data_IF_529538976243
#
_entry.id   IF_529538976243
#
_cell.length_a   1.000
_cell.length_b   1.000
_cell.length_c   1.000
_cell.angle_alpha   90.00
_cell.angle_beta   90.00
_cell.angle_gamma   90.00
#
_symmetry.space_group_name_H-M   'P 1'
#
loop_
_entity.id
_entity.type
_entity.pdbx_description
1 polymer ?
#
# COMPACT_ATOMS: atom_id res chain seq x y z
N UNK A 1 -4.04 -10.49 -42.86
CA UNK A 1 -2.99 -9.60 -41.86
C UNK A 1 -4.14 -8.40 -41.59
N UNK A 2 -4.53 -8.85 -40.21
CA UNK A 2 -5.30 -8.00 -39.54
C UNK A 2 -4.57 -6.66 -39.47
N UNK A 3 -5.60 -5.18 -39.60
CA UNK A 3 -5.17 -3.99 -39.63
C UNK A 3 -4.65 -3.63 -38.36
N UNK A 4 -3.96 -2.39 -38.21
CA UNK A 4 -3.15 -2.24 -36.82
C UNK A 4 -4.30 -1.31 -36.01
N UNK A 5 -4.16 -1.35 -34.77
CA UNK A 5 -5.39 -0.79 -33.99
C UNK A 5 -5.30 0.74 -33.49
N UNK A 6 -5.95 1.35 -34.19
CA UNK A 6 -5.78 3.13 -34.43
C UNK A 6 -6.29 2.97 -32.93
N UNK A 7 -5.49 4.13 -32.28
CA UNK A 7 -6.09 4.50 -31.15
C UNK A 7 -5.89 6.40 -30.48
N UNK A 8 -6.65 6.85 -30.87
CA UNK A 8 -6.82 8.40 -30.77
C UNK A 8 -6.28 9.12 -29.23
N UNK A 9 -5.26 9.02 -28.96
CA UNK A 9 -4.87 9.40 -27.67
C UNK A 9 -5.13 10.76 -27.28
N UNK A 10 -5.68 11.85 -27.58
CA UNK A 10 -6.41 12.99 -27.01
C UNK A 10 -8.35 12.46 -26.78
N UNK A 11 -8.37 11.80 -27.78
CA UNK A 11 -9.80 11.66 -27.68
C UNK A 11 -10.16 10.41 -26.89
N UNK A 12 -9.25 9.00 -26.03
CA UNK A 12 -9.14 8.75 -24.96
C UNK A 12 -8.65 8.96 -23.69
N UNK A 13 -7.75 9.97 -23.74
CA UNK A 13 -7.61 11.09 -22.27
C UNK A 13 -8.81 11.75 -22.18
N UNK A 14 -9.65 12.55 -23.22
CA UNK A 14 -11.11 13.03 -22.67
C UNK A 14 -12.48 11.90 -22.78
N UNK A 15 -12.08 11.23 -23.23
CA UNK A 15 -13.29 10.18 -22.42
C UNK A 15 -13.06 9.39 -21.88
N UNK A 16 -11.95 9.25 -20.83
CA UNK A 16 -11.68 9.17 -19.41
C UNK A 16 -11.80 9.98 -18.80
N UNK A 17 -11.82 11.53 -18.81
CA UNK A 17 -11.65 12.54 -18.00
C UNK A 17 -13.49 12.70 -17.59
N UNK A 18 -14.02 12.42 -18.83
CA UNK A 18 -15.33 12.94 -18.86
C UNK A 18 -16.28 11.58 -18.03
N UNK A 19 -15.46 10.82 -18.16
CA UNK A 19 -16.45 9.78 -17.66
C UNK A 19 -15.78 9.40 -15.95
N UNK A 20 -15.03 9.84 -15.34
CA UNK A 20 -14.45 10.15 -14.24
C UNK A 20 -15.83 10.77 -13.36
N UNK A 21 -16.29 11.70 -13.94
CA UNK A 21 -17.11 12.45 -13.30
C UNK A 21 -18.83 11.93 -13.34
N UNK A 22 -18.90 10.42 -14.10
CA UNK A 22 -20.19 10.05 -14.49
C UNK A 22 -20.48 8.55 -14.39
N UNK A 23 -19.26 7.85 -13.64
CA UNK A 23 -18.86 6.42 -13.75
C UNK A 23 -18.48 5.75 -12.99
N UNK A 24 -19.11 5.55 -11.36
CA UNK A 24 -18.84 5.44 -9.89
C UNK A 24 -17.55 4.01 -10.18
N UNK A 25 -17.43 2.85 -10.60
CA UNK A 25 -16.60 2.13 -11.24
C UNK A 25 -16.22 1.37 -12.47
N UNK A 26 -14.99 1.70 -12.77
CA UNK A 26 -14.54 0.82 -14.17
C UNK A 26 -14.20 1.53 -15.55
N UNK A 27 -13.14 1.64 -15.67
CA UNK A 27 -12.99 2.65 -17.07
C UNK A 27 -13.46 1.55 -18.28
N UNK A 28 -14.62 1.21 -18.87
CA UNK A 28 -15.24 0.16 -20.27
C UNK A 28 -14.63 1.19 -21.20
N UNK A 29 -13.75 0.93 -22.12
CA UNK A 29 -13.30 1.31 -22.84
C UNK A 29 -14.16 0.98 -24.54
N UNK A 30 -13.74 1.76 -25.31
CA UNK A 30 -14.90 0.97 -26.49
C UNK A 30 -14.10 -0.52 -27.02
N UNK A 31 -14.97 -0.75 -27.77
CA UNK A 31 -15.08 -2.47 -28.16
C UNK A 31 -13.91 -2.77 -28.71
N UNK A 32 -12.67 -3.49 -28.79
CA UNK A 32 -11.39 -3.74 -29.42
C UNK A 32 -10.23 -3.03 -28.59
N UNK A 33 -10.26 -2.14 -27.48
CA UNK A 33 -9.43 -1.97 -26.51
C UNK A 33 -9.57 -2.46 -25.20
N UNK A 34 -10.14 -3.38 -24.83
CA UNK A 34 -10.50 -4.15 -23.66
C UNK A 34 -9.10 -4.34 -22.91
N UNK A 35 -8.03 -4.37 -23.40
CA UNK A 35 -6.41 -4.44 -22.77
C UNK A 35 -6.36 -2.98 -22.10
N UNK A 36 -7.02 -1.93 -22.35
CA UNK A 36 -6.37 -0.53 -21.39
C UNK A 36 -7.76 -0.34 -20.35
N UNK A 37 -8.30 -1.48 -19.81
CA UNK A 37 -9.56 -1.19 -18.82
C UNK A 37 -8.42 -0.52 -17.79
N UNK A 38 -7.43 -0.96 -17.70
CA UNK A 38 -7.15 -0.43 -16.19
C UNK A 38 -5.99 0.61 -16.12
N UNK A 39 -6.11 1.18 -17.93
CA UNK A 39 -4.96 2.27 -17.98
C UNK A 39 -5.90 3.67 -17.55
N UNK A 40 -5.16 4.50 -16.65
CA UNK A 40 -5.14 5.51 -15.94
C UNK A 40 -4.15 7.00 -17.02
N UNK A 41 -5.16 7.63 -17.69
CA UNK A 41 -3.56 8.88 -18.23
C UNK A 41 -3.34 9.47 -16.93
N UNK A 42 -1.62 9.79 -16.93
CA UNK A 42 -1.08 10.86 -16.41
C UNK A 42 -0.85 12.50 -16.86
N UNK A 43 -0.87 12.69 -15.71
CA UNK A 43 -0.94 14.40 -16.51
C UNK A 43 0.61 14.55 -17.07
N UNK A 44 1.96 13.68 -17.10
CA UNK A 44 2.60 13.52 -17.96
C UNK A 44 2.62 13.20 -19.00
N UNK A 45 2.23 13.44 -20.86
CA UNK A 45 1.73 12.76 -21.69
C UNK A 45 2.74 11.20 -22.13
N UNK A 46 4.30 11.78 -21.66
CA UNK A 46 4.90 10.47 -22.43
C UNK A 46 5.07 9.80 -21.34
N UNK A 47 4.38 9.56 -19.98
CA UNK A 47 4.25 8.37 -19.11
C UNK A 47 2.98 7.63 -19.40
N UNK A 48 2.03 8.78 -19.78
CA UNK A 48 0.57 8.41 -20.20
C UNK A 48 0.86 7.29 -21.57
N UNK A 49 1.76 7.86 -22.32
CA UNK A 49 1.87 7.19 -23.15
C UNK A 49 2.12 5.20 -23.40
N UNK A 50 3.27 5.57 -22.70
CA UNK A 50 4.29 4.60 -22.13
C UNK A 50 3.25 3.69 -21.29
N UNK A 51 2.75 3.64 -20.59
CA UNK A 51 1.70 2.74 -19.58
C UNK A 51 0.76 2.10 -20.25
N UNK A 52 0.14 3.06 -21.33
CA UNK A 52 -0.46 2.35 -22.76
C UNK A 52 0.30 1.40 -23.73
N UNK A 53 1.34 1.90 -23.97
CA UNK A 53 2.66 0.62 -25.22
C UNK A 53 2.30 -0.64 -23.93
N UNK A 54 2.93 -0.44 -22.62
CA UNK A 54 2.74 -1.56 -21.96
C UNK A 54 1.58 -2.50 -21.57
N UNK A 55 0.81 -1.91 -21.48
CA UNK A 55 -0.40 -2.71 -21.54
C UNK A 55 -0.99 -3.25 -22.68
N UNK A 56 -1.10 -2.79 -23.95
CA UNK A 56 -0.68 -3.12 -25.28
C UNK A 56 0.23 -4.55 -25.34
N UNK A 57 1.32 -4.63 -25.26
CA UNK A 57 2.39 -5.06 -25.03
C UNK A 57 2.05 -6.25 -24.28
N UNK A 58 1.34 -6.34 -22.88
CA UNK A 58 0.93 -7.45 -22.13
C UNK A 58 -0.16 -8.23 -22.39
N UNK A 59 -1.13 -7.31 -22.72
CA UNK A 59 -2.70 -7.80 -22.84
C UNK A 59 -3.22 -7.64 -24.40
N UNK A 60 -2.35 -7.05 -25.14
CA UNK A 60 -2.82 -6.15 -26.52
C UNK A 60 -2.58 -6.59 -27.36
N UNK A 61 -3.32 -6.40 -28.86
CA UNK A 61 -3.13 -6.83 -30.27
C UNK A 61 -1.23 -6.72 -30.05
N UNK A 62 -1.02 -7.33 -31.38
CA UNK A 62 0.55 -7.54 -32.29
C UNK A 62 1.29 -6.19 -32.68
N UNK A 63 0.07 -4.98 -32.87
CA UNK A 63 0.69 -4.14 -33.50
C UNK A 63 -0.60 -2.99 -33.37
N UNK A 64 -0.06 -1.72 -32.83
CA UNK A 64 -1.12 -0.66 -32.01
C UNK A 64 -0.65 0.91 -32.80
N UNK A 65 -1.60 1.41 -33.44
CA UNK A 65 -0.70 2.64 -33.68
C UNK A 65 -1.83 4.04 -33.03
N UNK A 66 -1.04 4.59 -32.23
CA UNK A 66 -1.04 5.85 -31.33
C UNK A 66 -1.13 7.07 -31.99
N UNK A 67 -2.55 7.52 -32.59
CA UNK A 67 -2.30 8.89 -33.06
C UNK A 67 -2.33 10.32 -31.96
N UNK A 68 -1.49 10.84 -31.78
CA UNK A 68 -1.39 12.17 -30.74
C UNK A 68 -1.11 13.45 -32.04
N UNK A 69 -2.16 13.99 -31.82
CA UNK A 69 -2.93 15.45 -32.13
C UNK A 69 -2.04 16.55 -31.86
N UNK A 70 -2.26 17.65 -32.86
CA UNK A 70 -0.90 18.89 -32.35
C UNK A 70 -0.89 19.35 -31.62
N UNK A 71 -1.80 19.38 -30.51
CA UNK A 71 -1.91 20.31 -29.19
C UNK A 71 -1.17 19.62 -28.03
N UNK A 72 -1.35 18.04 -28.13
CA UNK A 72 -0.23 17.28 -27.09
C UNK A 72 0.77 17.16 -27.63
N UNK A 73 1.43 17.02 -28.87
CA UNK A 73 2.59 17.57 -29.21
C UNK A 73 3.33 18.69 -29.47
N UNK A 74 2.78 19.70 -29.03
CA UNK A 74 3.50 20.87 -29.00
C UNK A 74 4.33 20.80 -27.26
N UNK A 75 3.65 20.19 -27.16
CA UNK A 75 4.70 20.31 -25.74
C UNK A 75 5.44 18.80 -25.13
N UNK A 76 5.36 17.68 -26.09
CA UNK A 76 5.70 16.36 -26.19
C UNK A 76 7.00 16.59 -26.73
N UNK A 77 7.86 15.47 -25.98
CA UNK A 77 9.40 15.73 -26.33
C UNK A 77 9.24 14.14 -27.20
N UNK A 78 8.89 14.46 -28.51
CA UNK A 78 9.05 13.47 -29.51
C UNK A 78 10.15 12.60 -29.18
N UNK A 79 11.56 13.03 -29.37
CA UNK A 79 12.68 11.69 -29.64
C UNK A 79 12.68 11.28 -28.22
N UNK A 80 12.40 11.81 -26.98
CA UNK A 80 12.79 11.41 -25.66
C UNK A 80 11.46 9.99 -25.34
N UNK A 81 10.27 10.48 -26.04
CA UNK A 81 9.29 9.74 -26.20
C UNK A 81 9.23 8.34 -27.08
N UNK A 82 10.09 8.32 -28.37
CA UNK A 82 10.81 7.03 -29.49
C UNK A 82 11.70 6.56 -28.59
N UNK A 83 12.30 6.97 -27.54
CA UNK A 83 13.72 6.26 -27.13
C UNK A 83 12.95 5.36 -25.82
N UNK A 84 12.51 5.87 -25.58
CA UNK A 84 11.57 5.46 -24.48
C UNK A 84 10.67 4.33 -24.52
N UNK A 85 9.67 4.50 -25.86
CA UNK A 85 8.48 3.63 -26.32
C UNK A 85 9.31 2.17 -26.74
N UNK A 86 10.40 2.44 -27.13
CA UNK A 86 11.70 1.79 -28.22
C UNK A 86 11.70 0.11 -27.16
N UNK A 87 11.46 0.69 -25.86
CA UNK A 87 11.97 -0.91 -24.40
C UNK A 87 10.85 -1.60 -24.45
N UNK A 88 9.57 -1.20 -25.14
CA UNK A 88 8.05 -2.14 -25.39
C UNK A 88 8.14 -2.76 -26.52
N UNK A 89 8.34 -1.69 -28.40
CA UNK A 89 7.98 -2.24 -29.10
C UNK A 89 8.85 -1.35 -30.26
N UNK A 90 9.23 -2.68 -31.49
CA UNK A 90 9.79 -2.01 -32.27
C UNK A 90 9.20 -0.39 -32.60
N UNK A 91 9.28 0.55 -33.00
CA UNK A 91 8.54 1.99 -33.04
C UNK A 91 8.66 2.57 -33.95
N UNK A 92 8.40 2.92 -35.07
CA UNK A 92 7.59 3.83 -36.17
C UNK A 92 6.82 5.40 -35.89
N UNK A 93 7.35 6.35 -36.00
CA UNK A 93 6.38 7.35 -36.10
C UNK A 93 6.90 8.17 -37.70
N UNK A 94 5.36 8.53 -37.31
CA UNK A 94 4.91 8.99 -38.95
C UNK A 94 4.68 10.28 -38.93
N UNK A 95 4.90 11.69 -39.44
CA UNK A 95 4.53 13.40 -39.05
C UNK A 95 3.82 13.15 -39.68
N UNK A 96 2.49 13.94 -39.46
CA UNK A 96 0.73 14.11 -40.56
C UNK A 96 0.66 15.39 -40.35
N UNK A 97 -0.30 16.24 -41.17
CA UNK A 97 -0.74 17.35 -40.97
C UNK A 97 -1.91 17.75 -39.39
N UNK A 98 -2.39 16.74 -39.07
CA UNK A 98 -2.69 16.22 -37.76
C UNK A 98 -2.17 15.70 -36.53
N UNK A 99 -1.12 15.54 -36.82
CA UNK A 99 -0.34 15.04 -35.38
C UNK A 99 0.83 14.13 -36.21
N UNK A 100 1.47 13.67 -35.02
CA UNK A 100 1.95 12.02 -35.51
C UNK A 100 1.59 10.61 -34.71
N UNK A 101 1.42 9.62 -35.33
CA UNK A 101 1.37 8.34 -35.49
C UNK A 101 2.43 7.43 -35.55
N UNK A 102 2.47 7.02 -33.63
CA UNK A 102 3.69 6.34 -33.44
C UNK A 102 3.02 4.71 -33.54
N UNK A 103 3.42 3.63 -34.87
CA UNK A 103 3.38 2.70 -34.55
C UNK A 103 4.23 1.78 -34.36
N UNK A 104 3.86 0.81 -33.20
CA UNK A 104 3.69 -0.24 -32.52
C UNK A 104 3.64 -1.33 -32.64
N UNK A 105 5.13 -2.07 -33.16
CA UNK A 105 5.00 -3.80 -33.35
C UNK A 105 5.62 -4.37 -32.32
N UNK A 106 5.19 -5.33 -31.66
CA UNK A 106 5.42 -5.59 -30.38
C UNK A 106 6.37 -7.50 -30.47
N UNK A 107 5.93 -7.58 -31.74
CA UNK A 107 6.65 -9.09 -32.52
C UNK A 107 7.74 -9.21 -32.82
N UNK A 108 8.34 -7.58 -32.98
CA UNK A 108 9.95 -6.99 -33.29
C UNK A 108 10.63 -6.38 -32.51
N UNK A 109 10.43 -6.07 -31.53
CA UNK A 109 11.27 -5.61 -30.37
C UNK A 109 12.68 -6.59 -30.02
N UNK A 110 13.65 -5.55 -30.79
CA UNK A 110 14.82 -5.94 -30.76
C UNK A 110 15.33 -5.29 -29.16
N UNK A 111 14.73 -6.30 -28.19
CA UNK A 111 14.97 -5.62 -26.55
C UNK A 111 16.53 -6.56 -26.93
N UNK A 112 17.33 -4.85 -26.96
CA UNK A 112 18.59 -5.01 -26.66
C UNK A 112 18.85 -5.22 -24.95
N UNK A 113 19.13 -6.55 -24.97
CA UNK A 113 19.80 -7.01 -23.89
C UNK A 113 21.11 -6.16 -23.91
N UNK A 114 21.12 -4.81 -23.44
CA UNK A 114 22.43 -4.03 -22.94
C UNK A 114 22.69 -3.98 -21.41
N UNK A 115 23.66 -4.69 -21.50
CA UNK A 115 24.56 -4.68 -19.87
C UNK A 115 24.69 -3.23 -19.64
N UNK A 116 24.84 -3.10 -18.17
CA UNK A 116 24.87 -2.31 -17.18
C UNK A 116 26.08 -1.36 -17.72
N UNK A 117 25.51 0.17 -17.52
CA UNK A 117 26.73 1.11 -17.23
C UNK A 117 27.39 1.44 -16.23
N UNK A 118 28.06 1.22 -16.06
CA UNK A 118 28.85 2.18 -14.95
C UNK A 118 29.22 3.56 -14.46
N UNK A 119 29.23 4.31 -13.77
CA UNK A 119 29.77 5.91 -13.42
C UNK A 119 29.09 6.72 -13.62
N UNK A 120 28.82 7.51 -13.07
CA UNK A 120 29.49 8.79 -12.91
C UNK A 120 28.72 10.08 -14.14
N UNK A 121 27.76 10.45 -13.87
CA UNK A 121 27.58 12.30 -14.22
C UNK A 121 27.07 13.07 -13.16
N UNK A 122 27.83 13.90 -12.94
CA UNK A 122 27.84 15.24 -11.94
C UNK A 122 26.91 16.20 -12.81
N UNK A 123 25.52 16.50 -12.32
CA UNK A 123 25.08 17.19 -12.47
C UNK A 123 24.38 18.01 -11.27
N UNK A 124 25.21 19.36 -10.70
CA UNK A 124 24.48 20.48 -9.90
C UNK A 124 23.55 21.48 -11.16
N UNK A 125 22.13 21.52 -10.67
CA UNK A 125 21.37 22.96 -10.45
C UNK A 125 20.26 22.76 -9.83
N UNK A 126 19.92 23.78 -9.03
CA UNK A 126 19.16 24.19 -8.13
C UNK A 126 17.51 24.09 -8.96
N UNK A 127 16.70 23.72 -8.31
CA UNK A 127 15.12 23.75 -8.74
C UNK A 127 14.77 24.71 -7.76
N UNK A 128 13.48 25.78 -7.69
CA UNK A 128 12.95 26.84 -7.03
C UNK A 128 12.18 26.61 -5.92
N UNK A 129 11.77 27.09 -5.46
CA UNK A 129 10.64 27.34 -4.58
C UNK A 129 9.58 27.19 -5.13
N UNK A 130 8.25 26.38 -4.76
CA UNK A 130 7.19 26.89 -5.29
C UNK A 130 6.60 28.59 -4.50
N UNK A 131 6.32 29.18 -5.15
CA UNK A 131 5.32 30.40 -4.63
C UNK A 131 3.92 30.10 -4.13
N UNK A 132 3.96 30.74 -3.16
CA UNK A 132 2.58 31.03 -2.76
C UNK A 132 1.51 31.46 -3.57
N UNK A 133 0.64 30.41 -3.96
CA UNK A 133 -1.02 30.43 -4.44
C UNK A 133 -1.82 31.08 -3.58
N UNK A 134 -2.38 32.16 -3.30
CA UNK A 134 -2.80 32.90 -2.36
C UNK A 134 -4.41 32.55 -3.02
N UNK A 135 -5.08 31.94 -2.43
CA UNK A 135 -6.63 31.75 -3.30
C UNK A 135 -7.53 32.23 -1.55
N UNK A 136 -8.03 33.64 -2.25
CA UNK A 136 -9.20 34.30 -1.53
C UNK A 136 -10.48 33.21 -0.84
N UNK A 137 -10.97 33.69 0.21
CA UNK A 137 -11.92 33.13 0.82
C UNK A 137 -13.43 33.35 -0.04
N UNK A 138 -14.34 32.67 0.04
CA UNK A 138 -15.11 32.94 -0.28
C UNK A 138 -16.05 32.40 1.04
N UNK A 139 -16.99 32.79 1.76
CA UNK A 139 -17.88 32.57 3.27
C UNK A 139 -18.52 31.75 2.63
N UNK A 140 -18.92 30.85 4.08
CA UNK A 140 -20.23 30.29 4.90
C UNK A 140 -20.75 29.70 4.48
N UNK A 141 -20.31 28.28 5.61
CA UNK A 141 -21.29 27.65 5.91
C UNK A 141 -20.57 27.12 6.89
N UNK A 142 -20.91 27.82 8.36
CA UNK A 142 -20.64 27.02 9.91
C UNK A 142 -21.14 25.54 10.02
N UNK A 143 -20.15 24.22 9.97
CA UNK A 143 -20.59 23.18 10.46
C UNK A 143 -19.48 23.08 12.15
N UNK A 144 -19.93 23.01 13.34
CA UNK A 144 -19.32 22.84 14.31
C UNK A 144 -18.30 21.69 14.02
N UNK A 145 -17.17 22.42 14.53
CA UNK A 145 -15.69 21.50 14.07
C UNK A 145 -15.73 21.25 15.54
N UNK A 146 -15.46 20.17 16.58
CA UNK A 146 -14.50 19.79 17.58
C UNK A 146 -13.84 20.58 17.82
N UNK A 147 -13.11 21.06 19.05
CA UNK A 147 -12.05 21.72 19.40
C UNK A 147 -10.63 21.22 19.21
N UNK A 148 -10.25 21.84 17.99
CA UNK A 148 -8.19 20.92 17.52
C UNK A 148 -7.97 21.03 18.74
N UNK A 149 -7.21 20.03 19.78
CA UNK A 149 -7.04 20.30 20.75
C UNK A 149 -5.41 20.78 20.57
N UNK A 150 -5.07 21.77 21.55
CA UNK A 150 -3.64 22.20 21.41
C UNK A 150 -2.45 21.32 21.94
N UNK A 151 -1.18 21.18 21.13
CA UNK A 151 -0.09 20.56 21.88
C UNK A 151 0.38 20.96 23.27
N UNK A 152 0.54 20.19 23.76
CA UNK A 152 0.98 20.01 25.30
C UNK A 152 1.68 18.55 25.96
N UNK A 153 2.85 18.40 25.37
CA UNK A 153 3.65 17.73 26.15
C UNK A 153 4.40 17.79 26.95
N UNK A 154 3.33 18.10 28.44
CA UNK A 154 4.19 17.76 29.40
C UNK A 154 3.13 17.11 30.64
N UNK A 155 2.79 15.95 30.54
CA UNK A 155 1.97 15.52 31.94
C UNK A 155 0.58 15.74 31.17
N UNK A 156 0.43 15.40 29.87
CA UNK A 156 -1.37 15.81 29.41
C UNK A 156 -1.69 14.24 29.83
N UNK A 157 -3.20 13.97 30.14
CA UNK A 157 -4.40 12.62 30.16
C UNK A 157 -4.24 12.29 28.54
N UNK A 158 -3.70 10.92 28.30
CA UNK A 158 -4.00 10.29 27.07
C UNK A 158 -5.36 10.16 26.82
N UNK A 159 -6.13 10.07 25.29
CA UNK A 159 -7.33 9.93 25.38
C UNK A 159 -8.11 8.50 26.09
N UNK A 160 -8.94 8.36 26.42
CA UNK A 160 -9.88 7.36 27.60
C UNK A 160 -9.49 5.59 26.58
N UNK A 161 -9.54 6.07 25.28
CA UNK A 161 -9.64 4.70 24.08
C UNK A 161 -8.30 4.22 24.70
N UNK A 162 -7.29 4.67 25.41
CA UNK A 162 -5.71 3.95 25.44
C UNK A 162 -5.29 3.53 26.39
N UNK A 163 -6.64 3.89 27.61
CA UNK A 163 -5.76 3.74 29.45
C UNK A 163 -5.70 2.97 29.42
N UNK A 164 -6.53 1.49 29.21
CA UNK A 164 -6.56 0.53 28.99
C UNK A 164 -5.21 -0.34 29.06
N UNK A 165 -4.62 -0.30 27.65
CA UNK A 165 -3.63 -0.67 27.32
C UNK A 165 -2.35 -0.16 28.19
N UNK A 166 -2.61 1.16 28.26
CA UNK A 166 -1.11 2.06 29.25
C UNK A 166 -0.97 1.01 30.14
N UNK A 167 -2.25 0.80 30.83
CA UNK A 167 -1.93 0.05 31.95
C UNK A 167 -1.41 -1.16 32.30
N UNK A 168 -2.01 -2.15 30.74
CA UNK A 168 -1.66 -3.08 31.06
C UNK A 168 0.02 -3.66 30.61
N UNK A 169 0.43 -2.76 29.54
CA UNK A 169 1.99 -2.50 29.20
C UNK A 169 2.87 -2.50 30.12
N UNK A 170 2.75 -1.60 31.47
CA UNK A 170 3.45 -1.42 32.18
C UNK A 170 3.87 -2.53 32.81
N UNK A 171 3.14 -3.85 32.70
CA UNK A 171 3.29 -5.28 33.79
C UNK A 171 4.16 -6.20 32.67
N UNK A 172 4.42 -5.81 31.55
CA UNK A 172 5.67 -6.33 30.75
C UNK A 172 6.72 -6.87 30.70
N UNK A 173 7.42 -7.32 30.02
CA UNK A 173 8.99 -7.44 30.21
C UNK A 173 9.26 -6.40 29.72
N UNK A 174 10.54 -5.67 30.05
CA UNK A 174 11.40 -4.32 29.90
C UNK A 174 12.41 -4.41 28.89
N UNK A 175 12.44 -3.51 27.61
CA UNK A 175 13.34 -2.88 26.47
C UNK A 175 13.88 -2.14 27.10
N UNK A 176 13.73 -1.48 28.27
CA UNK A 176 14.57 -0.79 29.11
C UNK A 176 15.96 -0.57 29.19
N UNK A 177 17.05 -0.29 28.41
CA UNK A 177 18.40 -0.22 29.01
C UNK A 177 19.41 0.15 27.86
N UNK A 178 20.55 -0.21 27.95
CA UNK A 178 21.68 -0.43 26.88
C UNK A 178 21.90 -1.61 26.25
N UNK A 179 21.53 -1.87 24.55
CA UNK A 179 22.13 -2.91 24.03
C UNK A 179 23.93 -3.02 23.85
N UNK A 180 24.10 -4.07 24.33
CA UNK A 180 25.73 -4.39 23.40
C UNK A 180 25.31 -4.85 22.29
N UNK A 181 26.10 -5.01 20.84
CA UNK A 181 26.41 -5.47 19.53
C UNK A 181 27.32 -6.24 19.78
N UNK A 182 26.97 -7.76 19.19
CA UNK A 182 28.11 -8.68 18.98
C UNK A 182 28.55 -8.25 17.06
N UNK A 183 29.48 -8.87 16.77
CA UNK A 183 30.01 -7.92 15.73
C UNK A 183 29.45 -8.28 14.29
N UNK A 184 28.50 -8.96 14.53
CA UNK A 184 27.56 -9.23 12.74
C UNK A 184 26.46 -8.05 12.34
N UNK A 185 25.91 -7.26 13.74
CA UNK A 185 24.88 -6.52 13.58
C UNK A 185 25.42 -5.29 13.33
N UNK A 186 24.30 -4.44 13.00
CA UNK A 186 24.72 -2.82 12.71
C UNK A 186 23.66 -2.05 14.14
N UNK A 187 24.18 -2.24 14.89
CA UNK A 187 23.94 -1.11 16.12
C UNK A 187 23.74 0.69 15.58
N UNK A 188 22.16 0.81 15.86
CA UNK A 188 21.65 2.47 15.51
C UNK A 188 21.09 2.58 16.54
N UNK A 189 21.50 4.13 16.85
CA UNK A 189 20.42 4.49 17.94
C UNK A 189 20.12 6.08 17.54
N UNK A 190 18.71 7.02 18.03
CA UNK A 190 18.47 7.93 17.77
C UNK A 190 17.84 8.50 18.95
N UNK A 191 18.41 9.82 19.17
CA UNK A 191 17.69 10.52 20.59
C UNK A 191 16.88 11.63 20.16
N UNK A 192 15.24 12.01 20.95
CA UNK A 192 14.13 12.42 20.39
C UNK A 192 14.19 13.14 22.02
N UNK A 193 13.93 14.28 22.32
CA UNK A 193 13.42 14.83 23.65
C UNK A 193 14.06 13.61 25.32
N UNK A 194 15.13 13.33 25.26
CA UNK A 194 15.96 12.96 26.40
C UNK A 194 15.44 11.52 26.34
N UNK A 195 15.47 11.02 25.59
CA UNK A 195 14.78 9.84 25.49
C UNK A 195 15.67 8.87 24.21
N UNK A 196 16.09 8.07 24.02
CA UNK A 196 17.10 6.84 23.49
C UNK A 196 16.32 5.80 22.74
N UNK A 197 15.93 5.62 21.73
CA UNK A 197 16.19 4.56 21.07
C UNK A 197 17.04 3.90 20.30
N UNK A 198 16.90 2.44 20.77
CA UNK A 198 18.47 1.82 20.12
C UNK A 198 18.03 0.52 19.29
N UNK A 199 18.29 0.07 18.00
CA UNK A 199 18.48 -1.39 17.37
C UNK A 199 19.55 -1.97 16.93
N UNK A 200 19.57 -3.22 17.39
CA UNK A 200 20.10 -4.25 16.45
C UNK A 200 19.88 -4.41 14.78
N UNK A 201 20.31 -4.85 14.24
CA UNK A 201 20.36 -4.74 13.03
C UNK A 201 20.70 -5.34 11.70
N UNK A 202 20.60 -6.77 11.34
CA UNK A 202 20.99 -7.58 10.73
C UNK A 202 21.39 -6.98 9.16
N UNK A 203 22.66 -6.61 8.76
CA UNK A 203 22.58 -6.00 7.82
C UNK A 203 22.39 -6.92 6.46
N UNK A 204 22.31 -7.95 6.52
CA UNK A 204 22.42 -8.88 5.41
C UNK A 204 20.73 -9.05 5.00
N UNK A 205 19.86 -9.14 5.72
CA UNK A 205 18.38 -8.83 5.39
C UNK A 205 17.48 -7.82 5.80
N UNK A 206 17.95 -6.84 6.78
CA UNK A 206 17.48 -5.87 6.94
C UNK A 206 16.35 -6.07 8.42
N UNK A 207 16.73 -6.84 8.88
CA UNK A 207 15.83 -7.23 9.88
C UNK A 207 16.19 -6.81 11.28
N UNK A 208 14.99 -6.19 11.83
CA UNK A 208 15.33 -5.64 13.44
C UNK A 208 15.33 -6.83 14.40
N UNK A 209 16.78 -7.61 15.29
CA UNK A 209 16.63 -8.06 15.45
C UNK A 209 16.54 -8.03 17.18
N UNK A 210 16.78 -6.51 17.66
CA UNK A 210 16.49 -6.32 18.97
C UNK A 210 16.27 -4.88 19.31
N UNK A 211 15.25 -4.33 20.12
CA UNK A 211 15.26 -3.05 20.35
C UNK A 211 15.57 -2.57 21.42
N UNK A 212 16.00 -1.53 22.19
CA UNK A 212 15.87 -0.66 23.43
C UNK A 212 15.75 0.24 23.34
N UNK A 213 15.01 1.10 24.38
CA UNK A 213 15.00 2.32 24.99
C UNK A 213 15.77 2.72 26.51
N UNK A 214 16.35 3.97 26.32
CA UNK A 214 16.92 4.47 27.75
C UNK A 214 16.52 6.22 27.81
N UNK A 215 16.44 6.49 28.80
CA UNK A 215 15.87 7.92 29.19
C UNK A 215 15.08 8.47 30.16
N UNK A 216 14.81 9.35 30.44
CA UNK A 216 13.87 9.95 31.35
C UNK A 216 12.52 10.00 30.41
N UNK A 217 11.44 8.34 31.19
CA UNK A 217 9.84 8.74 30.49
C UNK A 217 8.85 8.57 31.55
N UNK A 218 8.18 9.34 31.50
CA UNK A 218 7.08 9.11 32.02
C UNK A 218 6.34 7.47 31.62
N UNK A 219 5.64 7.42 32.71
CA UNK A 219 4.59 5.58 32.55
C UNK A 219 4.22 5.68 31.76
N UNK A 220 3.36 6.97 30.72
CA UNK A 220 2.80 6.64 29.67
C UNK A 220 3.93 6.26 28.46
N UNK A 221 4.82 7.33 28.43
CA UNK A 221 5.75 6.93 27.16
C UNK A 221 6.58 5.54 27.47
N UNK A 222 6.75 5.05 28.51
CA UNK A 222 7.48 3.65 29.12
C UNK A 222 6.43 2.50 28.39
N UNK A 223 5.30 2.49 28.58
CA UNK A 223 4.64 2.42 28.42
C UNK A 223 4.52 1.72 26.24
N UNK A 224 4.55 2.89 25.65
CA UNK A 224 4.46 3.26 24.40
C UNK A 224 5.55 2.51 24.12
N UNK A 225 6.58 2.88 24.21
CA UNK A 225 7.92 2.41 24.42
C UNK A 225 8.46 0.77 23.95
N UNK A 226 7.61 0.03 25.21
CA UNK A 226 7.34 -1.18 25.45
C UNK A 226 6.90 -2.08 24.36
N UNK A 227 5.83 -1.37 24.11
CA UNK A 227 4.72 -1.53 22.82
C UNK A 227 5.46 -1.55 21.70
N UNK A 228 5.93 -0.43 21.32
CA UNK A 228 6.87 -0.33 20.09
C UNK A 228 8.11 -1.43 19.96
N UNK A 229 8.96 -1.33 21.25
CA UNK A 229 9.78 -2.62 20.99
C UNK A 229 9.37 -3.76 20.25
N UNK A 230 8.64 -4.08 21.15
CA UNK A 230 7.86 -5.67 20.77
C UNK A 230 7.37 -5.53 19.28
N UNK A 231 7.07 -4.04 18.82
CA UNK A 231 6.42 -4.70 17.64
C UNK A 231 7.00 -4.67 16.08
N UNK A 232 8.67 -3.38 16.81
CA UNK A 232 9.67 -3.61 15.58
C UNK A 232 10.47 -5.20 15.71
N UNK A 233 10.91 -5.14 16.88
CA UNK A 233 11.33 -6.74 16.41
C UNK A 233 11.01 -7.77 15.61
N UNK A 234 11.35 -8.65 14.80
CA UNK A 234 11.45 -9.48 13.74
C UNK A 234 11.07 -9.08 12.54
N UNK A 235 11.10 -7.79 12.65
CA UNK A 235 10.32 -6.81 11.40
C UNK A 235 11.24 -6.41 9.94
N UNK A 236 11.39 -6.15 9.49
CA UNK A 236 12.36 -5.47 8.69
C UNK A 236 12.59 -3.81 8.50
N UNK A 237 13.48 -3.16 8.27
CA UNK A 237 14.03 -1.67 8.39
C UNK A 237 12.76 -0.65 7.97
N UNK A 238 12.60 -1.17 6.68
CA UNK A 238 11.31 -0.10 5.87
C UNK A 238 10.02 -0.51 6.62
N UNK A 239 9.56 -1.68 7.44
CA UNK A 239 8.12 -1.53 7.74
C UNK A 239 8.15 -1.45 8.23
N UNK A 240 9.10 -0.73 10.20
CA UNK A 240 9.49 -0.59 10.91
C UNK A 240 9.23 1.17 10.47
N UNK A 241 9.83 1.23 9.71
CA UNK A 241 10.01 3.20 9.42
C UNK A 241 8.79 3.60 8.69
N UNK A 242 7.41 2.81 8.28
CA UNK A 242 6.20 2.63 7.35
C UNK A 242 5.25 2.36 8.54
N UNK A 243 5.11 1.52 9.33
CA UNK A 243 4.09 0.91 10.27
C UNK A 243 3.82 0.60 11.58
N UNK A 244 5.20 0.65 12.16
CA UNK A 244 5.38 0.66 13.65
C UNK A 244 4.64 1.40 14.37
N UNK A 245 4.39 2.81 14.02
CA UNK A 245 3.85 3.65 14.86
C UNK A 245 2.12 3.51 14.70
N UNK A 246 2.01 2.97 13.52
CA UNK A 246 0.74 2.90 13.16
C UNK A 246 0.40 1.62 13.94
N UNK A 247 1.20 0.52 14.13
CA UNK A 247 0.08 -0.60 14.78
C UNK A 247 0.28 -0.42 15.89
N UNK A 248 1.77 0.30 16.32
CA UNK A 248 1.48 1.00 17.92
C UNK A 248 0.18 1.70 18.53
N UNK A 249 -0.43 2.47 17.39
CA UNK A 249 -1.78 3.19 17.65
C UNK A 249 -3.07 2.19 18.10
N UNK A 250 -2.80 1.19 17.17
CA UNK A 250 -3.74 0.04 16.53
C UNK A 250 -4.15 -1.14 17.78
N UNK A 251 -2.71 -1.27 18.32
CA UNK A 251 -2.06 -2.21 19.62
C UNK A 251 -2.38 -1.56 20.78
N UNK A 252 -2.92 0.26 20.67
CA UNK A 252 -2.75 1.16 22.41
C UNK A 252 -4.36 0.92 22.07
N UNK A 253 -4.89 1.07 20.75
CA UNK A 253 -6.35 1.34 21.29
C UNK A 253 -6.80 0.49 21.86
N UNK A 254 -8.29 0.56 22.86
CA UNK A 254 -9.32 -0.46 23.27
C UNK A 254 -10.23 -0.11 21.87
N UNK A 255 -10.41 -1.27 20.94
CA UNK A 255 -11.27 -1.94 19.56
C UNK A 255 -12.85 -1.69 20.08
N UNK A 256 -13.01 -1.67 21.51
CA UNK A 256 -14.21 -1.62 22.11
C UNK A 256 -15.15 -0.17 22.33
N UNK A 257 -14.29 0.55 22.35
CA UNK A 257 -14.42 2.50 22.56
C UNK A 257 -14.85 3.47 21.58
N UNK A 258 -15.11 4.43 21.42
CA UNK A 258 -15.09 5.28 20.16
C UNK A 258 -13.96 5.44 20.09
N UNK A 259 -13.36 6.16 18.53
CA UNK A 259 -12.55 5.91 18.36
C UNK A 259 -12.29 7.50 18.68
N UNK A 260 -11.00 7.63 18.73
CA UNK A 260 -10.51 9.36 19.05
C UNK A 260 -10.80 10.28 18.33
N UNK A 261 -10.62 9.98 16.75
CA UNK A 261 -11.25 10.74 15.97
C UNK A 261 -12.08 9.76 14.46
N UNK A 262 -12.80 10.60 13.73
CA UNK A 262 -13.18 10.23 12.76
C UNK A 262 -12.75 9.91 11.56
N UNK A 263 -13.11 8.99 11.14
CA UNK A 263 -12.66 8.42 9.74
C UNK A 263 -11.07 7.73 9.53
N UNK A 264 -9.72 7.87 9.24
CA UNK A 264 -8.87 7.28 9.22
C UNK A 264 -8.17 7.86 10.24
N UNK A 265 -7.57 6.43 11.33
CA UNK A 265 -6.80 6.68 12.41
C UNK A 265 -5.53 6.56 12.21
N UNK A 266 -5.03 7.98 12.24
CA UNK A 266 -3.65 7.95 12.41
C UNK A 266 -2.51 8.05 13.59
N UNK A 267 -1.31 7.66 13.84
CA UNK A 267 -0.55 8.22 15.42
C UNK A 267 -0.80 9.95 15.31
N UNK A 268 -0.27 10.46 13.90
CA UNK A 268 -0.51 11.91 14.50
C UNK A 268 -1.91 12.83 14.26
N UNK A 269 -2.57 12.31 14.45
CA UNK A 269 -4.28 12.67 14.29
C UNK A 269 -4.94 12.51 15.44
N UNK A 270 -4.73 11.11 15.86
CA UNK A 270 -5.10 10.13 16.93
C UNK A 270 -5.12 10.99 18.32
N UNK A 271 -3.68 10.90 19.10
CA UNK A 271 -3.49 11.00 19.93
C UNK A 271 -1.68 12.18 20.09
N UNK A 272 -1.28 13.30 20.92
CA UNK A 272 -0.13 13.72 20.62
C UNK A 272 0.91 12.99 21.34
N UNK A 273 0.66 11.98 22.31
CA UNK A 273 1.16 10.66 22.84
C UNK A 273 2.09 10.46 21.82
N UNK A 274 1.69 9.77 20.70
CA UNK A 274 2.49 9.23 19.64
C UNK A 274 3.49 9.94 18.92
N UNK A 275 3.80 11.60 19.79
CA UNK A 275 5.09 12.11 18.45
C UNK A 275 6.19 11.70 19.37
N UNK A 276 6.31 11.04 20.50
CA UNK A 276 7.99 10.72 20.48
C UNK A 276 8.24 9.33 19.93
N UNK A 277 7.36 8.27 20.35
CA UNK A 277 7.57 7.05 19.05
C UNK A 277 7.51 7.76 17.39
N UNK A 278 7.16 8.64 17.07
CA UNK A 278 7.56 8.71 15.64
C UNK A 278 8.47 9.72 15.19
N UNK A 279 8.98 10.70 16.42
CA UNK A 279 10.33 10.67 16.10
C UNK A 279 11.49 9.79 16.09
N UNK A 280 11.62 9.11 17.29
CA UNK A 280 12.38 8.37 17.47
C UNK A 280 12.80 7.07 16.68
N UNK A 281 11.48 6.89 16.19
CA UNK A 281 11.36 5.67 14.47
C UNK A 281 12.38 6.39 13.22
N UNK A 282 11.71 7.38 12.77
CA UNK A 282 12.44 8.04 12.02
C UNK A 282 13.12 8.24 12.01
N UNK A 283 14.35 8.93 12.75
CA UNK A 283 15.49 8.94 13.57
C UNK A 283 16.11 7.74 13.40
N UNK A 284 15.80 7.12 13.80
CA UNK A 284 16.53 5.56 14.03
C UNK A 284 16.39 5.03 12.38
N UNK A 285 15.36 4.87 11.99
CA UNK A 285 15.74 4.53 10.58
C UNK A 285 16.37 5.34 9.96
N UNK A 286 16.83 6.87 9.56
CA UNK A 286 17.59 7.19 8.98
C UNK A 286 18.78 7.11 9.58
N UNK A 287 18.91 6.80 10.53
CA UNK A 287 20.74 6.49 11.36
C UNK A 287 21.47 5.21 10.29
N UNK A 288 19.80 4.23 10.53
CA UNK A 288 20.25 2.99 9.69
C UNK A 288 20.82 3.61 8.30
N UNK A 289 19.75 3.68 7.67
CA UNK A 289 20.13 4.08 5.96
C UNK A 289 21.37 4.65 5.67
N UNK A 290 21.62 5.59 6.49
CA UNK A 290 23.03 6.49 6.56
C UNK A 290 23.82 5.45 7.16
N UNK A 291 24.26 4.81 7.74
CA UNK A 291 25.20 3.79 8.02
C UNK A 291 25.37 2.43 7.40
N UNK A 292 24.15 1.92 6.94
CA UNK A 292 24.61 0.91 6.18
C UNK A 292 24.45 1.06 4.67
N UNK A 293 23.91 2.30 4.17
CA UNK A 293 24.20 2.79 2.91
C UNK A 293 22.62 1.99 2.11
N UNK A 294 22.09 1.75 2.59
CA UNK A 294 20.35 1.62 2.56
C UNK A 294 19.20 2.07 2.23
N UNK A 295 18.81 2.38 0.77
CA UNK A 295 17.94 3.16 0.59
C UNK A 295 16.67 3.11 -0.18
N UNK A 296 16.55 1.10 -0.09
CA UNK A 296 15.32 0.45 0.02
C UNK A 296 13.99 1.30 0.49
N UNK A 297 12.99 1.70 -0.43
CA UNK A 297 11.63 2.10 0.09
C UNK A 297 10.36 1.28 -0.28
N UNK A 298 10.49 0.39 -0.93
CA UNK A 298 9.29 -0.46 -1.49
C UNK A 298 9.27 -1.30 -0.06
N UNK A 299 7.98 -1.62 -0.13
CA UNK A 299 7.62 -2.61 1.17
C UNK A 299 6.74 -3.28 0.75
N UNK A 300 7.50 -5.00 0.38
CA UNK A 300 6.71 -6.01 0.72
C UNK A 300 6.89 -6.95 1.41
N UNK A 301 6.49 -6.52 2.96
CA UNK A 301 6.83 -7.22 3.90
C UNK A 301 5.72 -7.35 3.97
N UNK A 302 5.72 -9.06 3.92
CA UNK A 302 4.26 -9.97 4.46
C UNK A 302 4.65 -10.72 5.41
N UNK A 303 4.12 -10.47 7.08
CA UNK A 303 4.21 -11.32 8.32
C UNK A 303 4.28 -13.05 7.94
N UNK A 304 4.96 -13.40 7.90
CA UNK A 304 4.62 -14.98 7.50
C UNK A 304 3.67 -15.73 8.56
N UNK A 305 2.91 -16.54 8.53
CA UNK A 305 2.16 -17.69 9.63
C UNK A 305 3.41 -18.00 10.62
N UNK A 306 2.54 -18.03 11.69
CA UNK A 306 3.12 -18.57 12.76
C UNK A 306 3.86 -20.28 12.80
N UNK A 307 4.86 -20.54 13.55
CA UNK A 307 5.51 -22.13 13.16
C UNK A 307 4.23 -22.80 13.34
N UNK A 308 3.75 -22.78 14.54
CA UNK A 308 2.27 -23.61 14.92
C UNK A 308 1.48 -23.68 13.89
N UNK A 309 1.15 -22.62 13.11
CA UNK A 309 0.12 -22.77 12.14
C UNK A 309 1.11 -23.22 10.82
N UNK A 310 1.78 -23.19 10.39
CA UNK A 310 3.03 -23.43 9.65
C UNK A 310 3.05 -25.10 9.69
N UNK A 311 3.08 -25.68 11.15
CA UNK A 311 3.08 -27.48 11.56
C UNK A 311 2.17 -28.27 10.79
N UNK A 312 0.82 -27.60 11.01
CA UNK A 312 -0.75 -28.18 10.30
C UNK A 312 -0.64 -28.34 8.82
N UNK A 313 -1.42 -29.39 8.70
CA UNK A 313 -1.49 -30.25 7.21
C UNK A 313 -3.10 -28.93 6.86
N UNK A 314 -3.02 -28.85 5.65
CA UNK A 314 -3.53 -28.25 4.92
C UNK A 314 -5.13 -28.41 5.68
N UNK A 315 -5.45 -29.56 5.77
CA UNK A 315 -7.07 -30.17 6.18
C UNK A 315 -7.34 -29.57 7.35
N UNK A 316 -6.07 -29.74 7.86
CA UNK A 316 -6.37 -29.82 9.90
C UNK A 316 -6.49 -28.20 9.75
N UNK A 317 -5.57 -27.13 8.72
CA UNK A 317 -6.35 -25.67 8.52
C UNK A 317 -7.71 -25.26 8.56
N UNK A 318 -7.60 -25.45 7.45
CA UNK A 318 -9.20 -25.81 7.06
C UNK A 318 -9.80 -25.94 8.01
N UNK A 319 -10.20 -26.87 9.04
CA UNK A 319 -10.70 -27.49 10.06
C UNK A 319 -11.11 -26.49 11.21
N UNK A 320 -9.65 -26.61 11.40
CA UNK A 320 -9.72 -24.94 12.90
C UNK A 320 -10.03 -23.83 12.55
N UNK A 321 -10.04 -23.63 11.06
CA UNK A 321 -10.81 -22.11 10.68
C UNK A 321 -12.50 -22.20 10.34
N UNK A 322 -13.05 -23.22 10.05
CA UNK A 322 -14.42 -23.89 10.01
C UNK A 322 -14.83 -24.44 11.65
N UNK A 323 -14.58 -24.73 12.36
CA UNK A 323 -14.51 -25.17 13.78
C UNK A 323 -14.85 -23.18 14.31
N UNK A 324 -13.61 -22.43 14.45
CA UNK A 324 -14.12 -20.86 14.94
C UNK A 324 -15.23 -20.59 14.07
N UNK A 325 -15.10 -20.21 12.49
CA UNK A 325 -16.35 -19.31 12.25
C UNK A 325 -18.02 -20.07 12.82
N UNK A 326 -17.75 -21.41 12.71
CA UNK A 326 -18.92 -21.84 13.51
C UNK A 326 -19.16 -21.54 14.99
N UNK A 327 -18.00 -21.14 15.65
CA UNK A 327 -18.34 -20.60 17.46
C UNK A 327 -19.33 -18.98 17.21
N UNK A 328 -18.77 -18.43 16.13
CA UNK A 328 -19.11 -17.06 16.00
C UNK A 328 -20.22 -16.75 15.17
N UNK A 329 -21.23 -16.02 16.15
CA UNK A 329 -22.90 -16.04 15.51
C UNK A 329 -23.09 -15.41 13.74
N UNK A 330 -21.94 -14.81 13.30
CA UNK A 330 -22.14 -14.28 11.74
C UNK A 330 -21.57 -15.43 11.12
N UNK A 331 -20.64 -16.27 11.47
CA UNK A 331 -20.07 -17.43 10.83
C UNK A 331 -20.33 -18.62 10.73
N UNK A 332 -21.45 -18.89 10.93
CA UNK A 332 -22.59 -20.19 10.91
C UNK A 332 -22.86 -20.82 9.97
N UNK A 333 -23.30 -19.93 8.76
CA UNK A 333 -23.53 -20.15 7.61
C UNK A 333 -22.67 -20.74 6.58
N UNK A 334 -21.12 -20.44 6.84
CA UNK A 334 -20.51 -20.05 6.07
C UNK A 334 -19.42 -21.55 5.88
N UNK A 335 -18.90 -21.59 4.56
CA UNK A 335 -18.28 -23.50 4.47
C UNK A 335 -17.11 -22.06 4.12
N UNK A 336 -15.79 -22.94 4.68
CA UNK A 336 -14.45 -22.82 4.14
C UNK A 336 -14.26 -24.04 2.49
N UNK A 337 -14.39 -23.56 1.77
CA UNK A 337 -14.18 -24.05 0.20
C UNK A 337 -12.94 -24.41 0.38
N UNK A 338 -12.08 -23.40 0.30
CA UNK A 338 -10.41 -23.99 0.29
C UNK A 338 -9.58 -22.73 0.94
N UNK A 339 -8.35 -23.19 1.21
CA UNK A 339 -7.42 -22.15 1.62
C UNK A 339 -5.99 -22.14 0.24
N UNK A 340 -5.47 -20.68 0.12
CA UNK A 340 -4.68 -20.47 -0.60
C UNK A 340 -2.97 -20.12 -0.03
N UNK A 341 -2.28 -20.68 -0.42
CA UNK A 341 -1.01 -21.17 0.35
C UNK A 341 -1.52 -21.39 1.95
N UNK A 342 -0.69 -20.31 3.10
CA UNK A 342 -0.78 -20.45 4.49
C UNK A 342 -1.76 -19.38 5.35
N UNK A 343 -2.05 -18.54 4.44
CA UNK A 343 -2.63 -17.39 5.27
C UNK A 343 -4.42 -16.86 4.22
N UNK A 344 -4.84 -17.15 3.30
CA UNK A 344 -5.83 -16.83 2.52
C UNK A 344 -6.37 -17.92 2.48
N UNK A 345 -7.92 -17.65 3.71
CA UNK A 345 -9.04 -18.46 3.53
C UNK A 345 -10.17 -17.79 2.42
N UNK A 346 -10.70 -19.08 1.40
CA UNK A 346 -11.66 -18.60 1.08
C UNK A 346 -12.36 -19.19 1.38
N UNK A 347 -13.96 -18.49 1.71
CA UNK A 347 -15.43 -18.70 2.06
C UNK A 347 -16.59 -18.60 1.28
N UNK A 348 -17.30 -20.08 1.36
CA UNK A 348 -18.44 -19.21 0.37
C UNK A 348 -19.38 -19.25 1.33
N UNK A 349 -20.77 -18.42 0.91
CA UNK A 349 -21.71 -17.80 1.74
C UNK A 349 -23.09 -18.34 1.77
N UNK A 350 -23.10 -19.30 0.55
CA UNK A 350 -24.43 -20.25 -0.26
C UNK A 350 -25.35 -19.22 -0.42
N UNK A 351 -26.56 -19.52 -0.59
CA UNK A 351 -27.33 -18.32 -0.55
C UNK A 351 -27.97 -17.20 0.46
N UNK A 352 -26.68 -16.91 1.19
CA UNK A 352 -27.22 -15.85 2.23
C UNK A 352 -27.45 -14.67 1.46
N UNK A 353 -29.04 -13.96 1.64
CA UNK A 353 -29.72 -13.20 1.37
C UNK A 353 -29.11 -11.86 1.26
N UNK A 354 -28.72 -11.57 2.32
CA UNK A 354 -27.70 -10.07 2.79
C UNK A 354 -26.34 -10.13 2.51
N UNK A 355 -26.38 -9.53 1.44
CA UNK A 355 -24.71 -9.89 0.31
C UNK A 355 -24.98 -7.83 0.54
N UNK A 356 -25.41 -7.24 1.23
CA UNK A 356 -25.25 -5.50 1.95
C UNK A 356 -24.69 -5.50 3.10
N UNK A 357 -24.51 -6.59 3.96
CA UNK A 357 -23.49 -6.22 5.36
C UNK A 357 -22.65 -7.65 5.32
N UNK A 358 -22.60 -7.90 4.18
CA UNK A 358 -21.04 -8.87 3.80
C UNK A 358 -19.97 -8.57 3.66
N UNK A 359 -19.47 -7.24 3.24
CA UNK A 359 -18.14 -6.51 4.02
C UNK A 359 -17.72 -6.62 5.31
N UNK A 360 -18.53 -6.32 6.16
CA UNK A 360 -18.34 -5.69 7.24
C UNK A 360 -18.79 -7.06 8.27
N UNK A 361 -19.43 -8.01 7.98
CA UNK A 361 -18.94 -9.42 8.70
C UNK A 361 -18.19 -9.92 8.35
N UNK A 362 -17.65 -10.12 7.54
CA UNK A 362 -15.87 -10.19 6.49
C UNK A 362 -14.83 -9.97 7.60
N UNK A 363 -14.92 -8.99 7.86
CA UNK A 363 -13.74 -7.80 8.70
C UNK A 363 -13.64 -8.12 9.90
N UNK A 364 -15.28 -8.24 10.65
CA UNK A 364 -15.33 -8.98 11.97
C UNK A 364 -14.85 -9.96 12.06
N UNK A 365 -15.27 -11.29 11.32
CA UNK A 365 -15.24 -12.81 11.28
C UNK A 365 -13.72 -12.59 11.22
N UNK A 366 -12.79 -12.15 10.15
CA UNK A 366 -11.26 -11.94 9.75
C UNK A 366 -10.66 -11.39 10.89
N UNK A 367 -11.01 -10.18 11.68
CA UNK A 367 -10.29 -10.08 12.99
C UNK A 367 -10.54 -10.99 14.25
N UNK A 368 -12.00 -11.75 14.10
CA UNK A 368 -12.33 -13.08 15.41
C UNK A 368 -10.86 -14.09 15.23
N UNK A 369 -11.04 -14.62 13.55
CA UNK A 369 -9.91 -15.00 13.07
C UNK A 369 -8.61 -14.80 14.07
N UNK A 370 -7.87 -13.72 13.15
CA UNK A 370 -6.95 -12.98 13.50
C UNK A 370 -6.46 -13.01 15.15
N UNK A 371 -7.55 -12.85 16.10
CA UNK A 371 -7.39 -12.71 17.88
C UNK A 371 -7.49 -14.14 18.33
N UNK A 372 -8.06 -14.97 17.83
CA UNK A 372 -8.18 -16.17 18.31
C UNK A 372 -7.72 -17.59 17.82
N UNK A 373 -6.76 -17.23 16.18
CA UNK A 373 -6.45 -18.64 15.99
C UNK A 373 -4.58 -18.21 15.73
N UNK A 374 -4.89 -16.96 13.95
CA UNK A 374 -3.68 -17.25 13.45
C UNK A 374 -3.82 -15.45 12.89
N UNK A 375 -2.79 -14.92 13.42
CA UNK A 375 -2.90 -13.45 13.32
C UNK A 375 -2.54 -12.95 11.60
N UNK A 376 -1.97 -13.77 11.24
CA UNK A 376 -2.04 -13.59 9.80
C UNK A 376 -3.47 -14.09 8.81
N UNK A 377 -4.18 -14.76 8.89
CA UNK A 377 -5.44 -14.82 8.24
C UNK A 377 -6.23 -14.06 7.70
N UNK A 378 -6.03 -13.72 6.04
CA UNK A 378 -7.08 -13.30 5.39
C UNK A 378 -8.22 -13.87 4.82
N UNK A 379 -9.28 -13.45 5.27
CA UNK A 379 -10.59 -14.00 4.76
C UNK A 379 -11.25 -13.33 4.09
N UNK A 380 -11.74 -14.22 2.43
CA UNK A 380 -12.21 -13.58 1.43
C UNK A 380 -13.81 -14.68 0.70
N UNK A 381 -14.42 -13.75 -0.04
CA UNK A 381 -15.37 -14.33 -0.32
C UNK A 381 -14.99 -15.25 -1.84
N UNK A 382 -15.63 -16.68 -1.70
CA UNK A 382 -15.81 -16.74 -2.97
C UNK A 382 -16.65 -16.05 -4.36
N UNK A 383 -15.86 -15.72 -5.21
CA UNK A 383 -16.57 -14.83 -6.32
C UNK A 383 -17.87 -15.99 -7.03
N UNK A 384 -19.19 -15.81 -6.61
CA UNK A 384 -20.01 -16.65 -7.49
C UNK A 384 -20.18 -16.17 -9.01
N UNK A 385 -19.03 -16.72 -9.50
CA UNK A 385 -19.10 -16.70 -11.18
C UNK A 385 -20.64 -17.76 -11.75
N UNK A 386 -21.42 -16.61 -12.14
CA UNK A 386 -22.48 -16.93 -12.97
C UNK A 386 -22.29 -18.46 -13.58
N UNK A 387 -22.82 -19.74 -13.09
CA UNK A 387 -23.09 -21.26 -13.43
C UNK A 387 -23.75 -21.35 -14.63
N UNK A 388 -24.35 -20.25 -14.90
CA UNK A 388 -25.87 -20.42 -15.82
C UNK A 388 -25.06 -20.42 -17.42
N UNK A 389 -24.81 -21.92 -17.95
CA UNK A 389 -24.05 -22.04 -19.65
C UNK A 389 -25.02 -21.44 -20.33
N UNK A 390 -26.39 -21.46 -20.30
CA UNK A 390 -26.99 -20.51 -21.49
C UNK A 390 -26.78 -19.18 -21.47
N UNK A 391 -26.36 -18.54 -20.49
CA UNK A 391 -25.63 -16.48 -20.76
C UNK A 391 -24.62 -16.58 -21.41
N UNK A 392 -23.31 -17.51 -20.71
CA UNK A 392 -22.51 -17.37 -21.48
C UNK A 392 -22.41 -18.13 -22.97
N UNK A 393 -23.29 -18.69 -23.67
CA UNK A 393 -23.71 -18.92 -25.00
C UNK A 393 -24.03 -17.86 -25.74
N UNK A 394 -24.99 -16.38 -24.97
CA UNK A 394 -25.46 -15.28 -25.53
C UNK A 394 -24.44 -14.13 -25.49
N UNK A 395 -23.57 -14.32 -24.58
CA UNK A 395 -22.06 -13.32 -24.46
C UNK A 395 -21.30 -13.57 -25.51
N UNK A 396 -21.11 -14.67 -26.18
CA UNK A 396 -20.21 -15.15 -27.45
C UNK A 396 -20.38 -14.67 -28.19
N UNK A 397 -21.98 -14.08 -28.95
CA UNK A 397 -22.85 -14.40 -29.81
C UNK A 397 -23.15 -12.97 -30.68
N UNK A 398 -22.56 -11.80 -29.29
CA UNK A 398 -22.59 -10.70 -30.38
C UNK A 398 -21.23 -10.07 -30.07
#
# INVERSE_FOLDING_TARGET
MTAPLLIDYETLVQTYLQRLNTVLRSFTPAAGLEFIVTWVPDDDHITSILSLLELAKDEGPSKITVHIGTTTLETLDLPSLEEAAGRFASIKTVLRDDGVYLEADFKNSKVARRTKPNSGIRSQKSSPKPDRVSTKRSSAKTKSEAPRSQISVAGGTAHPAYESQILSSLKAQSHEGEITSDTEQTKVKHTYDGVTLSALINPKDHMVDKVTFQGTTTGIQKSLLETLSCLMEGKPVVECGHHAVIYLEHAMRDQSMVRPVAGIVMPSNADPMFLLPLKLVEGLISAYRTQANYWENENFYTAPASPWWRSLSKATRIEQVQKMLNEHPAGRKLKVVRMEGQQRVIVDFGDDPDYTTLPGRLMKLESHLQNSLENTIQLHAEPRVDQNKLRRLAEVVT
#
